data_IF_286710112057
#
_entry.id   IF_286710112057
#
_cell.length_a   1.000
_cell.length_b   1.000
_cell.length_c   1.000
_cell.angle_alpha   90.00
_cell.angle_beta   90.00
_cell.angle_gamma   90.00
#
_symmetry.space_group_name_H-M   'P 1'
#
loop_
_entity.id
_entity.type
_entity.pdbx_description
1 polymer ?
#
# COMPACT_ATOMS: atom_id res chain seq x y z
N UNK A 1 0.96 -15.43 -9.36
CA UNK A 1 2.15 -16.44 -8.71
C UNK A 1 1.67 -16.61 -7.34
N UNK A 2 1.68 -15.80 -7.05
CA UNK A 2 0.92 -16.01 -5.26
C UNK A 2 -0.30 -17.15 -4.89
N UNK A 3 -1.17 -17.15 -5.74
CA UNK A 3 -2.33 -18.31 -5.82
C UNK A 3 -2.25 -19.67 -6.66
N UNK A 4 -0.86 -19.48 -7.56
CA UNK A 4 -0.80 -20.70 -7.93
C UNK A 4 0.28 -21.54 -7.19
N UNK A 5 1.08 -20.87 -6.35
CA UNK A 5 2.05 -21.54 -5.37
C UNK A 5 1.42 -21.71 -3.62
N UNK A 6 0.46 -21.11 -3.62
CA UNK A 6 -0.49 -21.35 -2.20
C UNK A 6 -0.94 -22.57 -2.39
N UNK A 7 -1.42 -23.37 -1.21
CA UNK A 7 -2.28 -24.65 -0.94
C UNK A 7 -3.49 -24.48 -0.88
N UNK A 8 -4.22 -25.52 -1.23
CA UNK A 8 -6.18 -24.94 -0.84
C UNK A 8 -6.31 -25.05 0.69
N UNK A 9 -6.96 -24.27 1.17
CA UNK A 9 -7.16 -23.77 2.38
C UNK A 9 -5.68 -22.52 2.79
N UNK A 10 -4.76 -21.80 1.99
CA UNK A 10 -3.98 -20.77 2.16
C UNK A 10 -4.34 -20.11 1.96
N UNK A 11 -3.55 -19.01 2.84
CA UNK A 11 -4.36 -17.22 3.08
C UNK A 11 -3.04 -16.66 2.85
N UNK A 12 -3.46 -16.05 1.88
CA UNK A 12 -2.83 -14.69 1.23
C UNK A 12 -2.50 -13.82 2.01
N UNK A 13 -1.54 -13.04 2.88
CA UNK A 13 -1.12 -11.65 3.76
C UNK A 13 -0.31 -10.72 3.06
N UNK A 14 -1.01 -9.63 2.77
CA UNK A 14 0.09 -8.60 1.91
C UNK A 14 -0.57 -7.41 2.70
N UNK A 15 0.86 -7.33 3.44
CA UNK A 15 1.55 -5.41 4.60
C UNK A 15 1.83 -4.42 3.74
N UNK A 16 1.01 -3.61 3.06
CA UNK A 16 1.55 -2.26 2.15
C UNK A 16 1.05 -0.88 2.51
N UNK A 17 1.98 -0.12 2.06
CA UNK A 17 1.24 1.37 1.95
C UNK A 17 0.05 1.38 1.13
N UNK A 18 -1.01 2.61 1.46
CA UNK A 18 -1.86 2.65 0.75
C UNK A 18 -2.64 3.99 1.02
N UNK A 19 -3.78 4.04 0.84
CA UNK A 19 -4.53 5.20 0.26
C UNK A 19 -4.92 6.15 1.88
N UNK A 20 -4.64 7.28 2.48
CA UNK A 20 -5.35 7.75 3.63
C UNK A 20 -6.53 7.72 3.23
N UNK A 21 -7.59 7.37 4.13
CA UNK A 21 -9.20 6.85 4.00
C UNK A 21 -9.92 8.53 4.35
N UNK A 22 -8.78 9.58 4.91
CA UNK A 22 -9.39 11.14 5.22
C UNK A 22 -9.19 11.78 4.58
N UNK A 23 -10.03 12.81 3.96
CA UNK A 23 -9.59 13.57 2.45
C UNK A 23 -8.81 14.48 2.92
N UNK A 24 -8.77 15.56 4.06
CA UNK A 24 -7.69 15.88 4.72
C UNK A 24 -6.73 15.88 5.04
N UNK A 25 -6.35 14.69 5.64
CA UNK A 25 -5.15 14.03 5.60
C UNK A 25 -4.27 13.60 4.62
N UNK A 26 -5.58 13.30 3.83
CA UNK A 26 -4.26 12.84 1.99
C UNK A 26 -3.82 14.14 1.83
N UNK A 27 -4.54 15.48 1.99
CA UNK A 27 -3.92 16.71 1.24
C UNK A 27 -2.67 17.17 1.94
N UNK A 28 -2.54 16.94 3.32
CA UNK A 28 -1.25 17.24 4.29
C UNK A 28 -0.64 16.42 4.31
N UNK A 29 -0.73 14.95 3.68
CA UNK A 29 -0.08 13.91 3.61
C UNK A 29 1.05 14.16 2.13
N UNK A 30 -0.24 14.59 0.99
CA UNK A 30 0.41 14.68 -0.05
C UNK A 30 1.37 16.44 -0.36
N UNK A 31 1.06 17.33 0.73
CA UNK A 31 2.15 18.05 0.64
C UNK A 31 3.17 17.86 1.31
N UNK A 32 3.17 17.42 2.65
CA UNK A 32 4.35 17.20 3.55
C UNK A 32 5.15 16.16 2.83
N UNK A 33 4.77 14.79 2.19
CA UNK A 33 5.51 14.43 1.55
C UNK A 33 6.10 14.44 0.05
N UNK A 34 5.90 15.77 -0.88
CA UNK A 34 6.31 16.16 -1.70
C UNK A 34 7.15 17.39 -1.37
N UNK A 35 7.21 18.16 -0.40
CA UNK A 35 7.87 19.29 0.08
C UNK A 35 8.98 18.48 1.23
N UNK A 36 8.81 17.73 2.05
CA UNK A 36 9.17 17.93 3.29
C UNK A 36 10.34 16.40 3.27
N UNK A 37 9.65 15.10 2.61
CA UNK A 37 10.09 14.02 3.16
C UNK A 37 11.52 14.41 1.96
N UNK A 38 11.91 14.23 0.73
CA UNK A 38 13.03 14.50 -0.06
C UNK A 38 13.90 15.53 0.35
N UNK A 39 13.61 16.66 1.02
CA UNK A 39 14.56 17.84 1.38
C UNK A 39 15.25 17.45 2.78
N UNK A 40 14.06 16.62 3.34
CA UNK A 40 15.06 16.11 4.90
C UNK A 40 16.00 14.81 4.53
N UNK A 41 15.35 13.90 3.45
CA UNK A 41 15.82 12.72 3.04
C UNK A 41 17.83 12.89 2.46
N UNK A 42 17.47 14.31 1.26
CA UNK A 42 19.26 14.98 1.34
C UNK A 42 19.73 15.53 2.31
N UNK A 43 18.67 16.33 3.59
CA UNK A 43 20.19 16.44 4.49
C UNK A 43 20.63 15.39 5.75
N UNK A 44 19.57 14.00 6.06
CA UNK A 44 20.03 13.18 6.48
C UNK A 44 20.70 12.30 6.24
N UNK A 45 20.62 12.12 5.05
CA UNK A 45 20.95 10.74 4.21
C UNK A 45 22.02 11.05 2.68
N UNK A 46 21.79 12.18 2.53
CA UNK A 46 22.22 12.45 1.03
C UNK A 46 21.50 11.70 0.12
N UNK A 47 20.67 11.29 0.12
CA UNK A 47 20.28 10.56 -1.01
C UNK A 47 18.62 11.15 -0.70
N UNK A 48 18.43 11.98 -1.68
CA UNK A 48 17.42 12.66 -2.13
C UNK A 48 16.05 11.36 -3.36
N UNK A 49 16.99 10.56 -4.15
CA UNK A 49 16.31 9.74 -4.91
C UNK A 49 15.27 8.43 -4.13
N UNK A 50 15.86 7.83 -3.40
CA UNK A 50 15.83 6.78 -2.82
C UNK A 50 13.96 7.39 -2.43
N UNK A 51 14.15 8.28 -1.26
CA UNK A 51 13.22 8.94 -1.01
C UNK A 51 11.94 9.52 -1.61
N UNK A 52 12.60 10.03 -2.93
CA UNK A 52 11.39 10.17 -3.77
C UNK A 52 11.42 9.17 -4.72
N UNK A 53 11.39 8.05 -4.82
CA UNK A 53 10.99 6.62 -5.20
C UNK A 53 10.15 6.32 -4.28
N UNK A 54 10.11 6.58 -2.60
CA UNK A 54 9.56 6.21 -1.77
C UNK A 54 8.11 6.88 -2.50
N UNK A 55 8.14 7.69 -2.06
CA UNK A 55 6.83 8.63 -2.35
C UNK A 55 6.17 8.24 -3.66
N UNK A 56 6.97 8.60 -4.90
CA UNK A 56 6.40 7.93 -6.48
C UNK A 56 4.97 6.24 -6.23
N UNK A 57 6.53 5.71 -5.39
CA UNK A 57 5.79 3.94 -5.67
C UNK A 57 4.39 4.39 -4.64
N UNK A 58 4.09 4.53 -3.47
CA UNK A 58 3.16 4.93 -2.70
C UNK A 58 1.88 5.40 -3.46
N UNK A 59 2.37 6.49 -4.17
CA UNK A 59 1.27 6.92 -5.03
C UNK A 59 0.40 6.15 -6.42
N UNK A 60 1.58 5.35 -6.81
CA UNK A 60 1.69 4.57 -8.44
C UNK A 60 0.79 3.21 -7.37
N UNK A 61 0.81 2.67 -6.32
CA UNK A 61 0.10 1.75 -5.42
C UNK A 61 -1.24 1.79 -5.72
N UNK A 62 -2.16 0.77 -6.02
CA UNK A 62 -3.51 0.85 -6.16
C UNK A 62 -4.44 0.99 -4.58
N UNK A 63 -5.64 2.08 -4.47
CA UNK A 63 -6.28 1.88 -3.09
C UNK A 63 -6.75 0.47 -2.46
N UNK A 64 -6.72 0.47 -1.71
CA UNK A 64 -7.54 -0.42 -0.47
C UNK A 64 -8.45 -1.24 -1.80
N UNK A 65 -9.74 -0.84 -2.14
CA UNK A 65 -10.42 -1.23 -2.72
C UNK A 65 -9.66 -1.78 -3.90
N UNK A 66 -9.32 -1.25 -4.84
CA UNK A 66 -8.74 -1.53 -6.06
C UNK A 66 -7.98 -2.76 -6.05
N UNK A 67 -6.76 -2.47 -5.01
CA UNK A 67 -5.79 -3.94 -4.67
C UNK A 67 -7.07 -5.10 -4.10
N UNK A 68 -8.03 -5.07 -3.47
CA UNK A 68 -8.50 -6.08 -3.10
C UNK A 68 -9.41 -7.00 -4.27
N UNK A 69 -9.79 -6.22 -4.88
CA UNK A 69 -10.21 -6.50 -6.72
C UNK A 69 -9.03 -7.17 -7.40
N UNK A 70 -8.15 -6.38 -7.24
CA UNK A 70 -7.13 -7.27 -8.23
C UNK A 70 -6.56 -8.58 -7.37
N UNK A 71 -6.62 -8.89 -6.12
CA UNK A 71 -6.27 -9.75 -5.48
C UNK A 71 -7.70 -11.23 -5.40
N UNK A 72 -8.99 -10.65 -5.73
CA UNK A 72 -10.25 -11.42 -6.08
C UNK A 72 -10.11 -11.70 -7.47
N UNK A 73 -9.45 -10.88 -8.73
CA UNK A 73 -9.40 -11.75 -9.94
C UNK A 73 -8.52 -12.44 -10.03
N UNK A 74 -7.52 -12.45 -9.76
CA UNK A 74 -6.48 -13.38 -9.37
C UNK A 74 -6.74 -14.57 -8.69
N UNK A 75 -7.87 -15.16 -8.27
CA UNK A 75 -8.85 -16.31 -7.82
C UNK A 75 -8.88 -16.43 -6.15
N UNK A 76 -8.60 -15.48 -5.36
CA UNK A 76 -8.74 -15.43 -3.85
C UNK A 76 -10.12 -15.17 -4.01
N UNK A 77 -10.50 -15.77 -2.70
CA UNK A 77 -11.94 -15.80 -2.15
C UNK A 77 -11.82 -15.13 -0.76
N UNK A 78 -12.97 -14.58 -0.08
CA UNK A 78 -13.05 -13.77 1.07
C UNK A 78 -11.95 -12.79 1.38
N UNK A 79 -11.85 -12.06 0.36
CA UNK A 79 -11.03 -11.31 0.27
C UNK A 79 -11.16 -10.49 1.02
N UNK A 80 -10.04 -9.72 2.11
CA UNK A 80 -10.89 -8.40 2.55
C UNK A 80 -9.31 -7.58 2.71
N UNK A 81 -9.60 -6.39 4.00
CA UNK A 81 -8.68 -5.66 4.32
C UNK A 81 -8.67 -4.91 5.15
N UNK A 82 -8.18 -4.42 6.25
CA UNK A 82 -7.91 -3.65 7.37
C UNK A 82 -6.86 -2.37 7.11
N UNK A 83 -7.26 -1.41 7.64
CA UNK A 83 -6.85 -0.17 7.15
C UNK A 83 -5.56 -0.06 8.86
N UNK A 84 -4.60 0.00 8.87
CA UNK A 84 -3.14 0.60 10.00
C UNK A 84 -3.53 2.01 9.82
N UNK A 85 -3.35 3.27 11.01
CA UNK A 85 -3.10 4.59 10.65
C UNK A 85 -4.27 5.29 9.97
N UNK A 86 -5.29 4.99 10.13
CA UNK A 86 -5.84 5.94 9.28
C UNK A 86 -5.93 5.51 7.74
N UNK A 87 -5.31 4.39 7.31
CA UNK A 87 -5.21 3.84 5.75
C UNK A 87 -3.43 4.36 5.33
N UNK A 88 -2.89 4.66 5.81
CA UNK A 88 -1.34 4.65 5.38
C UNK A 88 -1.03 3.36 4.87
N UNK A 89 -1.38 2.68 6.10
CA UNK A 89 -1.42 0.97 5.12
C UNK A 89 -2.36 0.27 5.67
N UNK A 90 -2.15 -0.88 4.62
CA UNK A 90 -3.46 -1.35 5.02
C UNK A 90 -3.12 -2.95 4.76
N UNK A 91 -3.35 -3.97 5.48
CA UNK A 91 -3.25 -5.20 5.53
C UNK A 91 -4.43 -6.31 4.83
N UNK A 92 -4.16 -6.48 3.48
CA UNK A 92 -5.24 -7.16 2.53
C UNK A 92 -4.82 -8.94 3.10
N UNK A 93 -5.98 -10.25 2.71
CA UNK A 93 -5.95 -11.05 3.01
C UNK A 93 -6.64 -11.22 1.74
N UNK A 94 -6.94 -12.62 1.83
CA UNK A 94 -7.63 -13.91 0.36
C UNK A 94 -7.68 -15.43 0.84
N UNK A 95 -8.28 -16.12 0.76
CA UNK A 95 -8.35 -17.24 0.75
C UNK A 95 -8.21 -18.25 -0.38
N UNK A 96 -7.24 -18.97 -0.93
CA UNK A 96 -7.08 -19.76 -1.83
C UNK A 96 -8.40 -21.01 -1.69
N UNK A 97 -9.52 -21.13 -1.95
CA UNK A 97 -10.18 -22.35 -1.25
C UNK A 97 -10.18 -23.42 -2.68
#
# INVERSE_FOLDING_TARGET
EAFRVLRPGGRLMVLEFSRVTVPILQGIYDLYSFNVIPRMGQAVTGDRDSYQYLVESIRRFPDQDTFAEMVREAGFEQVRYRNLSMGIAALHSGWKV
#
